data_IF_594698622505
#
_entry.id   IF_594698622505
#
_cell.length_a   1.000
_cell.length_b   1.000
_cell.length_c   1.000
_cell.angle_alpha   90.00
_cell.angle_beta   90.00
_cell.angle_gamma   90.00
#
_symmetry.space_group_name_H-M   'P 1'
#
loop_
_entity.id
_entity.type
_entity.pdbx_description
1 polymer ?
#
# COMPACT_ATOMS: atom_id res chain seq x y z
N UNK A 1 -1.27 -3.21 20.30
CA UNK A 1 -1.53 -2.53 18.17
C UNK A 1 -0.51 -3.20 17.41
N UNK A 2 0.81 -1.92 18.02
CA UNK A 2 2.18 -2.19 17.38
C UNK A 2 2.61 -3.31 17.50
N UNK A 3 2.84 -4.19 18.17
CA UNK A 3 3.36 -5.80 18.19
C UNK A 3 2.32 -6.52 17.01
N UNK A 4 0.83 -6.29 17.01
CA UNK A 4 0.09 -6.92 15.75
C UNK A 4 0.53 -6.68 14.29
N UNK A 5 1.15 -5.41 14.45
CA UNK A 5 1.04 -5.34 12.93
C UNK A 5 2.70 -4.47 12.22
N UNK A 6 3.71 -5.07 13.71
CA UNK A 6 5.06 -5.24 13.40
C UNK A 6 5.35 -3.60 12.81
N UNK A 7 4.15 -2.51 13.58
CA UNK A 7 4.99 -1.35 13.45
C UNK A 7 5.25 -0.21 14.93
N UNK A 8 5.76 0.57 15.31
CA UNK A 8 6.20 1.22 15.85
C UNK A 8 4.95 1.93 16.40
N UNK A 9 4.90 1.95 18.38
CA UNK A 9 3.99 2.98 18.38
C UNK A 9 4.00 4.72 18.04
N UNK A 10 5.14 4.98 17.74
CA UNK A 10 5.28 6.44 17.18
C UNK A 10 4.27 6.07 15.50
N UNK A 11 4.40 5.09 14.94
CA UNK A 11 4.33 5.15 13.85
C UNK A 11 2.81 4.95 13.80
N UNK A 12 2.04 5.07 14.54
CA UNK A 12 0.82 4.46 15.00
C UNK A 12 0.37 5.45 15.28
N UNK A 13 1.16 6.41 15.81
CA UNK A 13 0.55 8.13 17.00
C UNK A 13 0.83 9.16 15.18
N UNK A 14 1.68 8.63 14.50
CA UNK A 14 1.65 9.16 13.26
C UNK A 14 0.89 9.16 12.55
N UNK A 15 0.57 8.37 11.90
CA UNK A 15 -0.83 7.80 10.89
C UNK A 15 -2.04 8.83 12.19
N UNK A 16 -2.22 8.46 12.94
CA UNK A 16 -3.50 9.15 13.43
C UNK A 16 -3.27 11.04 12.39
N UNK A 17 -2.36 11.44 13.37
CA UNK A 17 -1.88 12.88 13.30
C UNK A 17 -2.01 13.34 12.13
N UNK A 18 -1.36 12.28 11.24
CA UNK A 18 -1.18 13.09 9.76
C UNK A 18 -2.62 12.91 8.97
N UNK A 19 -3.62 11.47 9.72
CA UNK A 19 -5.24 12.02 9.05
C UNK A 19 -4.80 10.40 8.15
N UNK A 20 -3.64 9.68 8.21
CA UNK A 20 -3.96 8.08 7.60
C UNK A 20 -4.79 6.74 7.79
N UNK A 21 -5.27 7.47 9.18
CA UNK A 21 -6.46 6.73 10.27
C UNK A 21 -7.38 7.80 10.98
N UNK A 22 -8.63 7.69 11.22
CA UNK A 22 -9.46 8.23 11.84
C UNK A 22 -8.49 8.76 13.08
N UNK A 23 -9.07 9.59 14.03
CA UNK A 23 -9.18 9.85 15.48
C UNK A 23 -9.52 8.59 16.44
N UNK A 24 -8.51 8.11 17.37
CA UNK A 24 -8.67 7.21 17.94
C UNK A 24 -9.17 7.68 19.40
N UNK A 25 -10.19 6.90 19.81
CA UNK A 25 -10.72 6.94 21.07
C UNK A 25 -9.63 6.90 22.20
N UNK A 26 -9.46 7.82 23.63
CA UNK A 26 -8.53 7.93 24.55
C UNK A 26 -9.65 7.22 25.64
N UNK A 27 -7.99 6.42 26.60
CA UNK A 27 -9.16 6.29 28.17
C UNK A 27 -9.10 7.38 29.02
N UNK A 28 -9.94 7.34 30.11
CA UNK A 28 -9.52 8.54 30.73
C UNK A 28 -8.16 8.78 31.64
N UNK A 29 -7.76 8.39 31.22
CA UNK A 29 -5.85 8.04 31.61
C UNK A 29 -4.95 9.30 30.32
N UNK A 30 -5.78 9.36 29.06
CA UNK A 30 -5.22 10.09 27.97
C UNK A 30 -4.72 8.85 27.28
N UNK A 31 -4.50 7.76 27.16
CA UNK A 31 -3.98 6.56 26.44
C UNK A 31 -4.72 6.27 25.71
N UNK A 32 -4.50 6.08 24.41
CA UNK A 32 -4.59 5.52 22.86
C UNK A 32 -5.61 4.20 23.19
N UNK A 33 -6.98 4.40 23.15
CA UNK A 33 -7.85 2.82 22.70
C UNK A 33 -8.35 2.44 21.64
N UNK A 34 -7.67 1.80 21.26
CA UNK A 34 -7.85 1.12 19.55
C UNK A 34 -9.08 0.30 19.92
N UNK A 35 -10.39 0.60 18.67
CA UNK A 35 -11.29 -0.36 18.42
C UNK A 35 -10.86 -0.76 17.61
N UNK A 36 -11.90 -2.23 17.02
CA UNK A 36 -11.47 -3.41 15.75
C UNK A 36 -12.10 -2.29 14.72
N UNK A 37 -12.88 -1.00 14.68
CA UNK A 37 -12.69 -0.19 13.46
C UNK A 37 -11.37 0.19 13.51
N UNK A 38 -11.04 0.83 14.71
CA UNK A 38 -9.50 1.51 14.33
C UNK A 38 -7.85 0.40 13.62
N UNK A 39 -8.40 -0.98 14.40
CA UNK A 39 -7.64 -1.85 13.72
C UNK A 39 -7.80 -2.03 12.55
N UNK A 40 -8.94 -1.87 12.15
CA UNK A 40 -9.10 -2.19 10.67
C UNK A 40 -8.40 -1.08 9.47
N UNK A 41 -8.51 -0.07 10.07
CA UNK A 41 -8.06 1.32 9.25
C UNK A 41 -6.43 0.91 9.33
N UNK A 42 -6.16 0.53 10.50
CA UNK A 42 -4.06 0.44 10.47
C UNK A 42 -3.91 -0.69 9.67
N UNK A 43 -5.02 -1.66 9.30
CA UNK A 43 -4.76 -2.57 8.71
C UNK A 43 -4.78 -2.14 7.03
N UNK A 44 -6.06 -1.50 6.62
CA UNK A 44 -6.00 -0.94 5.26
C UNK A 44 -4.81 0.07 5.15
N UNK A 45 -4.03 1.10 6.14
CA UNK A 45 -2.96 1.73 5.61
C UNK A 45 -1.66 0.75 5.37
N UNK A 46 -1.77 0.05 6.41
CA UNK A 46 -0.58 -0.68 6.04
C UNK A 46 -0.01 -1.86 4.52
N UNK A 47 -2.04 -1.92 4.63
CA UNK A 47 -1.99 -2.96 3.35
C UNK A 47 -1.98 -1.91 1.87
N UNK A 48 -2.33 -0.99 1.67
CA UNK A 48 -2.15 0.44 0.74
C UNK A 48 -0.55 0.87 0.70
N UNK A 49 0.08 1.00 1.55
CA UNK A 49 1.29 1.62 1.62
C UNK A 49 2.35 0.48 0.93
N UNK A 50 2.06 -0.76 1.41
CA UNK A 50 3.46 -1.69 1.37
C UNK A 50 3.23 -1.81 -0.50
N UNK A 51 1.59 -1.67 -1.19
CA UNK A 51 1.57 -1.60 -2.52
C UNK A 51 2.02 -0.59 -3.47
N UNK A 52 2.47 0.92 -2.73
CA UNK A 52 2.86 1.57 -3.03
C UNK A 52 1.90 2.94 -2.84
N UNK A 53 0.44 2.70 -3.26
CA UNK A 53 -0.59 4.03 -2.72
C UNK A 53 -0.51 5.03 -2.10
N UNK A 54 0.19 6.07 -2.66
CA UNK A 54 0.36 7.56 -2.34
C UNK A 54 -0.62 7.92 -1.06
N UNK A 55 0.69 8.27 -0.01
CA UNK A 55 -0.29 8.79 1.01
C UNK A 55 -1.37 10.00 1.01
N UNK A 56 -0.90 10.69 0.27
CA UNK A 56 -1.98 11.60 -0.56
C UNK A 56 -3.16 10.84 -0.37
N UNK A 57 -3.57 10.09 -1.18
CA UNK A 57 -4.52 9.46 -1.53
C UNK A 57 -5.60 8.91 -0.38
N UNK A 58 -4.50 8.26 0.71
CA UNK A 58 -4.94 7.64 1.89
C UNK A 58 -5.50 8.36 2.63
N UNK A 59 -5.21 10.03 2.58
CA UNK A 59 -5.51 10.71 3.42
C UNK A 59 -6.77 11.35 3.05
N UNK A 60 -7.14 11.64 1.44
CA UNK A 60 -7.53 12.14 1.13
C UNK A 60 -9.18 11.05 1.02
N UNK A 61 -9.02 9.77 0.80
CA UNK A 61 -10.15 8.51 1.30
C UNK A 61 -10.87 8.64 2.29
N UNK A 62 -9.67 8.77 3.69
CA UNK A 62 -10.23 9.61 5.06
C UNK A 62 -10.71 10.44 5.27
N UNK A 63 -10.54 11.50 4.81
CA UNK A 63 -11.05 12.94 4.85
C UNK A 63 -12.46 12.39 4.40
N UNK A 64 -12.91 12.47 3.04
CA UNK A 64 -13.74 11.75 2.59
C UNK A 64 -14.78 10.36 3.70
N UNK A 65 -14.35 9.66 4.05
CA UNK A 65 -15.09 8.89 4.81
C UNK A 65 -15.95 9.93 5.89
N UNK A 66 -15.12 10.55 6.79
CA UNK A 66 -15.23 11.37 8.04
C UNK A 66 -16.51 12.48 7.28
N UNK A 67 -16.67 12.21 6.07
CA UNK A 67 -17.67 13.46 5.63
C UNK A 67 -19.15 12.71 5.82
N UNK A 68 -19.11 12.08 5.91
CA UNK A 68 -20.37 11.42 5.47
C UNK A 68 -20.71 10.41 4.52
N UNK A 69 -21.78 10.25 4.89
CA UNK A 69 -22.19 8.87 2.93
C UNK A 69 -22.53 9.74 1.90
N UNK A 70 -22.45 11.42 1.77
CA UNK A 70 -22.70 11.74 0.79
C UNK A 70 -21.46 11.75 0.12
N UNK A 71 -20.26 11.01 -0.18
CA UNK A 71 -19.33 11.01 -0.19
C UNK A 71 -19.02 9.79 -1.11
N UNK A 72 -19.92 8.54 -0.94
CA UNK A 72 -19.56 7.78 -1.53
C UNK A 72 -19.31 7.40 -2.91
N UNK A 73 -19.59 8.71 -4.13
CA UNK A 73 -19.35 8.32 -5.20
C UNK A 73 -17.80 9.05 -5.29
N UNK A 74 -17.60 9.98 -4.61
CA UNK A 74 -16.20 10.16 -4.68
C UNK A 74 -15.11 9.41 -4.21
N UNK A 75 -15.15 8.99 -2.88
CA UNK A 75 -14.89 7.52 -2.26
C UNK A 75 -14.73 6.22 -3.35
N UNK A 76 -15.53 6.20 -4.22
CA UNK A 76 -15.50 5.34 -5.07
C UNK A 76 -14.63 5.16 -6.36
N UNK A 77 -14.65 6.49 -6.59
CA UNK A 77 -13.48 7.62 -7.82
C UNK A 77 -12.19 6.89 -7.37
N UNK A 78 -12.16 7.70 -6.30
CA UNK A 78 -10.77 7.64 -5.51
C UNK A 78 -10.30 6.36 -5.78
N UNK A 79 -10.87 4.84 -5.24
CA UNK A 79 -10.28 3.68 -5.39
C UNK A 79 -10.19 3.11 -6.48
N UNK A 80 -11.18 3.51 -7.31
CA UNK A 80 -10.62 3.19 -8.99
C UNK A 80 -9.56 3.33 -9.31
N UNK A 81 -9.15 4.93 -9.26
CA UNK A 81 -8.19 5.78 -9.96
C UNK A 81 -6.59 4.91 -9.41
N UNK A 82 -6.88 4.58 -8.18
CA UNK A 82 -5.91 4.04 -7.28
C UNK A 82 -5.46 2.63 -7.79
N UNK A 83 -7.11 1.97 -8.17
CA UNK A 83 -6.45 0.80 -8.65
C UNK A 83 -6.32 0.63 -10.26
N UNK A 84 -6.56 1.47 -10.93
CA UNK A 84 -6.31 1.81 -12.31
C UNK A 84 -4.21 1.96 -12.28
N UNK A 85 -4.06 2.84 -11.41
CA UNK A 85 -2.69 3.43 -10.92
C UNK A 85 -1.73 1.85 -10.79
N UNK A 86 -2.04 0.98 -9.62
CA UNK A 86 -1.65 0.01 -9.48
C UNK A 86 -1.62 -1.11 -10.64
N UNK A 87 -2.60 -1.08 -11.51
CA UNK A 87 -3.15 -2.28 -12.34
C UNK A 87 -1.70 -1.62 -14.23
N UNK A 88 -1.14 -0.19 -14.01
CA UNK A 88 -0.28 -0.51 -14.51
C UNK A 88 1.12 -0.44 -14.25
N UNK A 89 1.47 -0.29 -12.77
CA UNK A 89 2.27 -0.58 -12.30
C UNK A 89 2.62 -2.12 -12.40
N UNK A 90 1.48 -2.97 -12.09
CA UNK A 90 1.83 -4.55 -12.44
C UNK A 90 1.97 -4.60 -13.77
N UNK A 91 1.74 -3.66 -15.00
CA UNK A 91 2.32 -4.59 -16.12
C UNK A 91 3.71 -3.56 -16.46
N UNK A 92 3.89 -2.84 -15.30
CA UNK A 92 5.18 -2.35 -15.74
C UNK A 92 6.35 -3.41 -15.23
N UNK A 93 6.14 -3.58 -14.16
CA UNK A 93 6.31 -4.87 -13.39
C UNK A 93 7.18 -6.70 -14.15
N UNK A 94 5.67 -6.65 -14.87
CA UNK A 94 4.96 -7.86 -15.73
C UNK A 94 6.23 -7.58 -17.28
N UNK A 95 6.47 -6.69 -17.55
CA UNK A 95 7.45 -6.15 -18.51
C UNK A 95 8.86 -6.57 -17.99
N UNK A 96 8.99 -6.22 -16.95
CA UNK A 96 10.91 -6.24 -16.36
C UNK A 96 10.97 -7.73 -16.37
N UNK A 97 10.15 -8.07 -15.20
CA UNK A 97 10.55 -9.45 -15.34
C UNK A 97 10.40 -10.42 -16.55
N UNK A 98 9.61 -10.04 -17.67
CA UNK A 98 10.04 -10.82 -18.95
C UNK A 98 11.49 -10.88 -19.07
N UNK A 99 12.12 -9.36 -19.60
CA UNK A 99 13.58 -9.31 -19.92
C UNK A 99 14.43 -9.58 -18.46
N UNK A 100 13.96 -10.09 -17.13
CA UNK A 100 14.67 -10.72 -16.76
C UNK A 100 15.17 -11.85 -16.98
N UNK A 101 13.49 -12.36 -17.56
CA UNK A 101 13.34 -13.89 -17.54
C UNK A 101 14.39 -14.30 -18.81
N UNK A 102 14.50 -13.38 -19.72
CA UNK A 102 15.22 -13.36 -21.08
C UNK A 102 16.53 -13.72 -20.88
N UNK A 103 17.13 -12.59 -20.23
CA UNK A 103 18.42 -13.02 -19.40
C UNK A 103 19.22 -13.77 -19.03
N UNK A 104 18.29 -14.24 -17.78
CA UNK A 104 18.17 -15.36 -16.97
C UNK A 104 18.25 -16.80 -17.83
N UNK A 105 17.79 -16.80 -19.11
CA UNK A 105 17.62 -17.80 -19.97
C UNK A 105 19.13 -18.17 -21.02
N UNK A 106 19.48 -16.40 -21.07
CA UNK A 106 20.90 -16.77 -21.70
C UNK A 106 21.96 -17.30 -20.89
N UNK A 107 21.89 -17.17 -19.86
CA UNK A 107 23.14 -17.22 -18.73
C UNK A 107 22.81 -18.87 -18.41
N UNK A 108 22.14 -19.48 -18.23
CA UNK A 108 21.68 -20.21 -18.23
C UNK A 108 21.99 -21.64 -19.22
N UNK A 109 21.53 -21.05 -20.85
CA UNK A 109 22.52 -21.28 -21.97
C UNK A 109 24.14 -21.21 -21.77
N UNK A 110 24.50 -20.03 -21.52
CA UNK A 110 25.73 -19.63 -21.58
C UNK A 110 26.74 -20.51 -20.28
N UNK A 111 26.19 -21.24 -19.04
CA UNK A 111 26.65 -21.77 -18.49
C UNK A 111 26.69 -22.99 -19.11
N UNK A 112 25.66 -24.11 -19.76
CA UNK A 112 26.22 -25.47 -20.53
C UNK A 112 26.93 -25.14 -21.61
N UNK A 113 27.14 -23.88 -22.50
CA UNK A 113 27.73 -24.17 -23.99
C UNK A 113 29.12 -22.84 -23.41
N UNK A 114 29.67 -22.70 -22.51
CA UNK A 114 30.38 -21.51 -22.30
C UNK A 114 30.50 -20.45 -23.45
N UNK A 115 29.34 -20.49 -23.45
CA UNK A 115 29.48 -19.00 -24.70
C UNK A 115 27.89 -18.41 -24.58
N UNK A 116 28.00 -16.85 -24.33
CA UNK A 116 26.65 -15.95 -24.12
C UNK A 116 26.62 -15.45 -25.85
N UNK A 117 25.58 -15.52 -25.94
CA UNK A 117 24.85 -15.34 -27.06
C UNK A 117 23.41 -14.22 -26.83
N UNK A 118 23.42 -13.39 -27.32
CA UNK A 118 22.31 -12.23 -27.22
C UNK A 118 21.59 -12.28 -28.68
N UNK A 119 20.29 -12.47 -28.77
CA UNK A 119 19.50 -12.34 -29.71
C UNK A 119 19.18 -10.75 -29.79
N UNK A 120 18.95 -10.36 -31.34
CA UNK A 120 18.52 -8.55 -31.08
C UNK A 120 17.08 -8.73 -30.42
#
# INVERSE_FOLDING_TARGET
>A
MSERFGVSTDTLRYYERIGLIPPVARTSGGIRDYTESDIGWVEHTICMRNAGVPIEALIEYIRLFQMGDATFEARCQLLKEQYEQLDEQKKQIENTMERLQYKISKYENAIKTGELTWDK
#
